data_IF_940596468610
#
_entry.id   IF_940596468610
#
_cell.length_a   1.000
_cell.length_b   1.000
_cell.length_c   1.000
_cell.angle_alpha   90.00
_cell.angle_beta   90.00
_cell.angle_gamma   90.00
#
_symmetry.space_group_name_H-M   'P 1'
#
loop_
_entity.id
_entity.type
_entity.pdbx_description
1 polymer ?
#
# COMPACT_ATOMS: atom_id res chain seq x y z
N UNK A 1 22.37 -23.49 -2.78
CA UNK A 1 21.60 -21.99 -2.70
C UNK A 1 20.47 -22.04 -3.23
N UNK A 2 19.27 -22.19 -2.36
CA UNK A 2 17.90 -21.90 -3.05
C UNK A 2 17.94 -20.34 -3.18
N UNK A 3 17.20 -19.94 -4.20
CA UNK A 3 16.91 -17.92 -4.67
C UNK A 3 15.70 -18.17 -3.75
N UNK A 4 15.33 -17.81 -2.94
CA UNK A 4 13.97 -17.00 -1.78
C UNK A 4 13.25 -16.02 -3.06
N UNK A 5 13.67 -16.04 -4.38
CA UNK A 5 12.37 -15.15 -5.25
C UNK A 5 12.13 -16.15 -6.51
N UNK A 6 10.89 -15.90 -6.31
CA UNK A 6 10.42 -16.43 -7.55
C UNK A 6 9.53 -15.50 -8.36
N UNK A 7 9.18 -15.53 -9.38
CA UNK A 7 9.26 -15.06 -10.65
C UNK A 7 7.22 -15.01 -11.05
N UNK A 8 6.58 -14.32 -10.44
CA UNK A 8 4.90 -14.41 -10.60
C UNK A 8 4.58 -13.60 -12.09
N UNK A 9 3.95 -13.82 -12.91
CA UNK A 9 2.99 -13.61 -14.05
C UNK A 9 1.66 -12.92 -13.54
N UNK A 10 1.48 -11.78 -13.82
CA UNK A 10 0.56 -11.05 -13.27
C UNK A 10 -0.55 -10.85 -14.44
N UNK A 11 -1.67 -10.28 -14.61
CA UNK A 11 -2.30 -9.37 -15.67
C UNK A 11 -1.57 -7.65 -15.35
N UNK A 12 -1.72 -6.92 -15.95
CA UNK A 12 -1.81 -5.67 -16.13
C UNK A 12 -2.87 -5.17 -14.80
N UNK A 13 -4.14 -5.49 -15.25
CA UNK A 13 -4.98 -4.86 -14.54
C UNK A 13 -5.09 -5.49 -12.85
N UNK A 14 -4.53 -6.22 -12.44
CA UNK A 14 -4.18 -7.17 -11.44
C UNK A 14 -3.15 -6.05 -10.65
N UNK A 15 -1.64 -6.05 -11.44
CA UNK A 15 -1.33 -5.00 -11.05
C UNK A 15 -1.46 -3.65 -10.33
N UNK A 16 -2.15 -3.10 -11.17
CA UNK A 16 -2.75 -1.45 -10.90
C UNK A 16 -3.58 -1.86 -9.69
N UNK A 17 -4.53 -3.19 -9.36
CA UNK A 17 -4.63 -3.18 -7.73
C UNK A 17 -4.16 -3.07 -7.03
N UNK A 18 -2.88 -4.10 -6.85
CA UNK A 18 -1.81 -4.11 -6.14
C UNK A 18 -1.03 -2.66 -5.71
N UNK A 19 -1.01 -1.80 -6.39
CA UNK A 19 -0.29 -0.70 -6.58
C UNK A 19 -1.72 0.11 -6.01
N UNK A 20 -2.99 -0.05 -6.58
CA UNK A 20 -4.10 0.59 -5.59
C UNK A 20 -4.08 0.14 -3.97
N UNK A 21 -3.38 -0.87 -3.55
CA UNK A 21 -3.51 -0.93 -2.42
C UNK A 21 -2.28 -0.95 -1.38
N UNK A 22 -1.15 0.08 -2.14
CA UNK A 22 -0.28 0.56 -1.49
C UNK A 22 -0.41 1.60 -0.36
N UNK A 23 -0.29 1.85 0.74
CA UNK A 23 -0.01 2.49 2.30
C UNK A 23 0.99 3.77 1.85
N UNK A 24 2.15 3.06 1.59
CA UNK A 24 3.03 3.78 1.24
C UNK A 24 3.89 3.48 0.18
N UNK A 25 4.54 5.01 -0.67
CA UNK A 25 4.91 5.27 -1.57
C UNK A 25 6.13 4.12 -1.70
N UNK A 26 7.12 3.66 -0.96
CA UNK A 26 7.78 2.54 -1.13
C UNK A 26 7.61 1.28 -0.59
N UNK A 27 6.24 0.77 -0.78
CA UNK A 27 5.96 -0.41 -0.31
C UNK A 27 5.93 -1.60 -1.14
N UNK A 28 6.89 -2.46 -1.25
CA UNK A 28 7.50 -3.95 -2.75
C UNK A 28 5.95 -4.26 -2.35
N UNK A 29 6.30 -4.87 -4.06
CA UNK A 29 4.99 -5.85 -3.82
C UNK A 29 4.77 -7.33 -2.91
N UNK A 30 5.96 -7.54 -2.63
CA UNK A 30 5.93 -8.55 -1.58
C UNK A 30 5.32 -8.30 -0.55
N UNK A 31 5.69 -7.41 0.42
CA UNK A 31 4.86 -6.60 1.21
C UNK A 31 3.00 -6.69 1.46
N UNK A 32 2.94 -6.12 0.29
CA UNK A 32 1.47 -6.00 -0.40
C UNK A 32 0.62 -7.09 -0.15
N UNK A 33 1.28 -8.08 -0.70
CA UNK A 33 0.70 -9.48 -1.39
C UNK A 33 0.82 -10.27 0.41
N UNK A 34 1.68 -9.97 0.69
CA UNK A 34 2.09 -10.61 3.02
C UNK A 34 1.18 -10.34 3.38
N UNK A 35 0.64 -8.82 3.52
CA UNK A 35 -0.23 -8.22 4.38
C UNK A 35 -1.93 -8.54 3.59
N UNK A 36 -1.97 -9.04 2.44
CA UNK A 36 -3.38 -9.44 1.63
C UNK A 36 -3.70 -11.03 2.05
N UNK A 37 -2.64 -11.45 2.36
CA UNK A 37 -2.48 -13.33 2.57
C UNK A 37 -2.85 -12.86 4.17
N UNK A 38 -2.02 -12.15 4.82
CA UNK A 38 -2.55 -12.36 6.32
C UNK A 38 -4.00 -11.87 6.78
N UNK A 39 -4.53 -10.39 6.28
CA UNK A 39 -5.73 -10.28 6.12
C UNK A 39 -6.97 -11.36 5.64
N UNK A 40 -6.84 -12.12 4.83
CA UNK A 40 -7.31 -12.99 4.45
C UNK A 40 -7.33 -14.42 5.51
N UNK A 41 -6.05 -14.65 6.16
CA UNK A 41 -5.88 -15.48 7.04
C UNK A 41 -6.78 -15.25 8.23
N UNK A 42 -6.80 -14.14 9.16
CA UNK A 42 -7.34 -13.68 9.70
C UNK A 42 -8.94 -13.44 9.67
N UNK A 43 -9.17 -12.69 8.48
CA UNK A 43 -10.81 -12.92 8.14
C UNK A 43 -11.52 -14.80 8.43
N UNK A 44 -10.39 -15.65 7.84
CA UNK A 44 -11.21 -17.44 7.74
C UNK A 44 -10.76 -17.45 9.53
N UNK A 45 -9.98 -16.76 10.23
CA UNK A 45 -10.17 -17.35 11.91
C UNK A 45 -10.96 -16.55 13.10
N UNK A 46 -11.04 -14.97 12.61
CA UNK A 46 -11.36 -13.88 13.54
C UNK A 46 -12.58 -12.87 12.50
N UNK A 47 -13.44 -12.69 11.72
CA UNK A 47 -13.49 -11.76 11.27
C UNK A 47 -13.78 -10.58 11.67
N UNK A 48 -14.05 -10.37 12.85
CA UNK A 48 -14.53 -9.10 13.60
C UNK A 48 -12.90 -8.55 13.50
N UNK A 49 -11.88 -9.32 13.81
CA UNK A 49 -10.62 -8.71 14.22
C UNK A 49 -10.43 -8.14 12.71
N UNK A 50 -10.37 -8.55 11.47
CA UNK A 50 -10.18 -8.70 10.30
C UNK A 50 -10.93 -7.32 9.78
N UNK A 51 -12.35 -7.09 10.56
CA UNK A 51 -12.72 -5.96 10.18
C UNK A 51 -12.10 -4.27 10.90
N UNK A 52 -12.29 -5.18 12.02
CA UNK A 52 -11.26 -3.45 12.66
C UNK A 52 -9.46 -3.37 12.08
N UNK A 53 -8.66 -4.58 11.55
CA UNK A 53 -7.60 -4.60 10.90
C UNK A 53 -7.40 -3.78 9.44
N UNK A 54 -8.76 -3.97 8.23
CA UNK A 54 -8.88 -3.33 7.61
C UNK A 54 -9.18 -2.02 7.83
N UNK A 55 -10.41 -1.67 8.59
CA UNK A 55 -10.42 0.28 8.95
C UNK A 55 -9.09 0.99 9.40
N UNK A 56 -8.00 -0.27 10.02
CA UNK A 56 -6.78 0.98 10.46
C UNK A 56 -5.87 0.87 9.39
N UNK A 57 -6.23 -0.12 8.62
CA UNK A 57 -5.56 0.65 7.05
C UNK A 57 -6.12 1.14 6.13
N UNK A 58 -7.11 1.48 5.89
CA UNK A 58 -8.02 2.29 5.45
C UNK A 58 -7.41 3.85 5.77
N UNK A 59 -7.42 4.08 7.16
CA UNK A 59 -7.00 5.02 7.82
C UNK A 59 -5.64 6.07 7.38
N UNK A 60 -4.85 4.44 7.61
CA UNK A 60 -3.47 5.02 7.25
C UNK A 60 -3.00 5.23 5.90
N UNK A 61 -3.88 4.87 4.87
CA UNK A 61 -4.13 5.15 3.67
C UNK A 61 -4.29 6.17 3.62
N UNK A 62 -5.51 6.92 3.82
CA UNK A 62 -6.26 7.89 4.03
C UNK A 62 -5.16 8.86 4.19
N UNK A 63 -4.34 8.94 5.40
CA UNK A 63 -3.14 9.62 6.05
C UNK A 63 -1.73 9.96 5.11
N UNK A 64 -1.92 8.73 4.29
CA UNK A 64 -0.61 8.75 3.56
C UNK A 64 -1.10 9.71 2.32
N UNK A 65 -2.16 9.53 1.89
CA UNK A 65 -2.31 10.54 0.42
C UNK A 65 -2.62 12.02 1.20
N UNK A 66 -2.85 12.26 1.67
CA UNK A 66 -3.06 13.35 3.05
C UNK A 66 -1.25 14.07 2.76
N UNK A 67 -0.74 13.39 3.43
CA UNK A 67 0.49 13.59 3.49
C UNK A 67 1.38 13.87 2.45
N UNK A 68 1.52 13.27 1.18
CA UNK A 68 1.81 13.07 -0.19
C UNK A 68 1.28 14.08 -0.79
N UNK A 69 0.26 14.93 -0.48
CA UNK A 69 -0.38 16.02 -1.25
C UNK A 69 0.03 16.82 -0.97
N UNK A 70 0.22 16.86 0.60
CA UNK A 70 1.21 18.33 1.13
C UNK A 70 2.01 18.38 0.76
N UNK A 71 3.35 17.37 0.59
CA UNK A 71 4.60 17.69 0.23
C UNK A 71 4.40 17.70 -1.34
N UNK A 72 3.71 17.42 -2.22
CA UNK A 72 3.70 18.15 -3.42
C UNK A 72 3.28 19.61 -3.24
N UNK A 73 2.40 20.05 -2.59
CA UNK A 73 2.49 21.61 -2.34
C UNK A 73 3.46 22.07 -1.42
N UNK A 74 4.19 21.74 -1.17
CA UNK A 74 5.20 22.90 -0.77
C UNK A 74 5.98 22.76 -1.51
N UNK A 75 6.32 21.44 -2.76
CA UNK A 75 7.24 21.33 -3.66
C UNK A 75 7.37 22.68 -4.70
N UNK A 76 5.77 22.40 -5.17
CA UNK A 76 5.48 23.50 -5.73
C UNK A 76 5.50 24.72 -5.53
N UNK A 77 5.13 25.27 -4.24
CA UNK A 77 5.43 27.13 -3.78
C UNK A 77 7.12 26.97 -3.69
N UNK A 78 8.01 26.21 -3.04
CA UNK A 78 9.68 26.76 -2.63
C UNK A 78 10.03 26.36 -4.57
N UNK A 79 9.73 26.32 -5.61
CA UNK A 79 9.91 26.19 -7.01
C UNK A 79 9.47 27.24 -7.36
N UNK A 80 8.12 27.48 -6.82
CA UNK A 80 7.82 29.24 -7.55
C UNK A 80 8.54 30.43 -6.82
N UNK A 81 9.01 30.57 -5.20
CA UNK A 81 9.67 31.26 -4.63
C UNK A 81 11.38 31.36 -5.44
N UNK A 82 11.61 30.42 -5.96
CA UNK A 82 13.12 30.45 -6.58
C UNK A 82 13.21 30.91 -8.00
N UNK A 83 11.90 31.80 -8.34
CA UNK A 83 12.12 32.23 -9.97
C UNK A 83 11.69 33.99 -9.77
#
# INVERSE_FOLDING_TARGET
>A
MHSDTTTIKIKKSTKKRLEGLRVYSRETYEEIISKLLDILNLCKMNPEMAKRQLYILDKQRKNSLRKEKLINVIEEKTKNEEV
#
